data_IF_830930084498
#
_entry.id   IF_830930084498
#
_cell.length_a   1.000
_cell.length_b   1.000
_cell.length_c   1.000
_cell.angle_alpha   90.00
_cell.angle_beta   90.00
_cell.angle_gamma   90.00
#
_symmetry.space_group_name_H-M   'P 1'
#
loop_
_entity.id
_entity.type
_entity.pdbx_description
1 polymer ?
#
# COMPACT_ATOMS: atom_id res chain seq x y z
N UNK A 1 22.11 23.23 -8.15
CA UNK A 1 22.24 22.43 -8.73
C UNK A 1 21.15 21.08 -8.99
N UNK A 2 21.09 20.68 -10.41
CA UNK A 2 20.07 19.93 -10.76
C UNK A 2 19.98 18.77 -10.33
N UNK A 3 19.37 18.44 -8.78
CA UNK A 3 19.10 16.88 -8.67
C UNK A 3 18.34 15.62 -9.60
N UNK A 4 18.00 16.05 -10.94
CA UNK A 4 17.51 15.21 -11.61
C UNK A 4 18.36 14.00 -12.35
N UNK A 5 17.84 13.13 -11.75
CA UNK A 5 18.37 11.86 -12.25
C UNK A 5 19.35 10.71 -11.46
N UNK A 6 18.71 11.01 -9.82
CA UNK A 6 18.60 9.57 -9.07
C UNK A 6 16.91 8.93 -9.42
N UNK A 7 17.60 7.78 -10.10
CA UNK A 7 16.71 6.83 -10.46
C UNK A 7 16.20 6.57 -8.82
N UNK A 8 14.82 6.76 -9.17
CA UNK A 8 14.24 6.58 -7.49
C UNK A 8 13.62 5.25 -7.52
N UNK A 9 14.70 4.27 -7.11
CA UNK A 9 14.01 2.74 -6.77
C UNK A 9 13.61 2.85 -5.19
N UNK A 10 12.61 1.62 -5.63
CA UNK A 10 11.53 1.47 -4.62
C UNK A 10 12.03 0.36 -4.28
N UNK A 11 12.77 -0.17 -2.84
CA UNK A 11 13.37 -1.60 -2.11
C UNK A 11 12.53 -1.43 -1.30
N UNK A 12 11.56 -2.61 -1.64
CA UNK A 12 10.61 -2.86 -0.36
C UNK A 12 11.49 -4.74 0.36
N UNK A 13 11.33 -4.37 1.64
CA UNK A 13 11.48 -5.99 2.31
C UNK A 13 10.55 -6.34 2.90
N UNK A 14 10.83 -7.70 3.03
CA UNK A 14 9.64 -8.50 3.52
C UNK A 14 9.33 -7.91 4.55
N UNK A 15 7.67 -8.05 4.64
CA UNK A 15 6.54 -7.53 5.90
C UNK A 15 6.50 -5.36 5.67
N UNK A 16 6.66 -5.11 4.30
CA UNK A 16 6.73 -3.57 3.75
C UNK A 16 5.78 -3.86 2.33
N UNK A 17 4.92 -2.69 2.36
CA UNK A 17 4.72 -2.25 1.42
C UNK A 17 4.26 -0.52 1.15
N UNK A 18 4.10 -0.37 -0.14
CA UNK A 18 4.31 1.08 -0.37
C UNK A 18 3.07 1.64 -0.78
N UNK A 19 2.11 2.89 -1.24
CA UNK A 19 1.34 3.35 -1.97
C UNK A 19 1.98 4.19 -2.89
N UNK A 20 2.19 4.24 -4.04
CA UNK A 20 2.64 4.98 -5.11
C UNK A 20 1.12 5.26 -5.76
N UNK A 21 1.44 6.87 -5.84
CA UNK A 21 0.44 7.41 -6.78
C UNK A 21 0.72 7.68 -8.12
N UNK A 22 -0.14 6.97 -9.30
CA UNK A 22 0.27 7.33 -10.96
C UNK A 22 -0.43 8.88 -11.21
N UNK A 23 0.45 10.03 -11.25
CA UNK A 23 -0.03 11.01 -11.83
C UNK A 23 -0.39 11.41 -13.06
N UNK A 24 -0.31 10.12 -13.96
CA UNK A 24 -0.88 9.61 -15.43
C UNK A 24 -2.21 9.33 -15.88
N UNK A 25 -2.71 8.07 -14.29
CA UNK A 25 -3.89 7.33 -14.58
C UNK A 25 -4.63 8.15 -13.51
N UNK A 26 -3.74 8.97 -12.03
CA UNK A 26 -4.74 9.10 -11.00
C UNK A 26 -4.71 7.94 -10.44
N UNK A 27 -4.42 7.03 -10.68
CA UNK A 27 -4.64 5.77 -9.75
C UNK A 27 -3.39 5.67 -8.70
N UNK A 28 -3.63 4.87 -7.78
CA UNK A 28 -2.84 4.54 -6.46
C UNK A 28 -2.99 3.17 -6.92
N UNK A 29 -1.39 2.88 -6.70
CA UNK A 29 -0.84 1.38 -6.73
C UNK A 29 -0.17 0.77 -5.25
N UNK A 30 -0.34 -0.02 -5.44
CA UNK A 30 0.12 -0.73 -3.99
C UNK A 30 1.47 -1.74 -4.18
N UNK A 31 2.50 -1.69 -3.66
CA UNK A 31 3.91 -2.27 -4.09
C UNK A 31 4.03 -3.22 -2.80
N UNK A 32 4.17 -4.59 -2.56
CA UNK A 32 4.33 -5.33 -1.37
C UNK A 32 5.84 -5.71 -1.76
N UNK A 33 6.66 -6.41 -0.77
CA UNK A 33 7.68 -6.51 -0.70
C UNK A 33 7.56 -8.19 -0.38
N UNK A 34 8.93 -9.19 -0.76
CA UNK A 34 10.27 -8.05 -1.15
C UNK A 34 9.95 -8.11 -2.67
N UNK A 35 10.46 -6.96 -2.77
CA UNK A 35 10.39 -6.07 -4.39
C UNK A 35 10.80 -4.92 -4.68
N UNK A 36 11.49 -5.24 -5.30
CA UNK A 36 12.58 -3.89 -6.51
C UNK A 36 12.37 -3.66 -7.89
N UNK A 37 11.31 -1.96 -7.62
CA UNK A 37 11.23 -1.47 -8.98
C UNK A 37 11.53 -0.26 -9.32
N UNK A 38 11.77 0.40 -10.23
CA UNK A 38 11.97 2.00 -10.14
C UNK A 38 10.98 3.21 -10.76
N UNK A 39 10.95 4.02 -10.01
CA UNK A 39 9.63 4.77 -10.16
C UNK A 39 10.26 6.10 -11.09
N UNK A 40 8.65 5.81 -12.38
CA UNK A 40 8.66 6.85 -13.09
C UNK A 40 8.32 8.57 -12.60
N UNK A 41 9.18 9.43 -13.19
CA UNK A 41 8.60 10.49 -13.03
C UNK A 41 7.28 11.13 -12.42
N UNK A 42 6.62 10.37 -13.55
CA UNK A 42 5.01 10.35 -12.33
C UNK A 42 4.78 9.58 -11.75
N UNK A 43 5.61 8.81 -10.65
CA UNK A 43 5.06 8.14 -9.42
C UNK A 43 5.26 8.97 -8.36
N UNK A 44 4.43 9.11 -7.17
CA UNK A 44 4.46 9.87 -6.37
C UNK A 44 4.21 9.04 -5.38
N UNK A 45 5.02 8.78 -4.18
CA UNK A 45 4.49 8.19 -3.09
C UNK A 45 3.72 8.73 -2.34
N UNK A 46 3.33 7.88 -1.47
CA UNK A 46 1.64 8.58 -0.55
C UNK A 46 1.33 8.07 0.27
N UNK A 47 0.93 8.60 1.50
CA UNK A 47 0.12 7.86 2.91
C UNK A 47 -1.16 8.19 2.59
N UNK A 48 -1.40 7.04 3.17
CA UNK A 48 -3.33 7.87 3.99
C UNK A 48 -3.29 8.38 5.23
N UNK A 49 -3.60 9.69 5.49
CA UNK A 49 -4.08 10.19 6.34
C UNK A 49 -4.99 10.08 6.81
N UNK A 50 -5.54 8.77 7.89
CA UNK A 50 -6.75 8.84 8.45
C UNK A 50 -7.55 9.51 9.48
N UNK A 51 -6.75 10.52 9.28
CA UNK A 51 -7.54 12.43 9.92
C UNK A 51 -8.60 13.40 8.97
N UNK A 52 -7.37 13.32 7.39
CA UNK A 52 -7.95 14.15 6.32
C UNK A 52 -8.72 13.34 5.61
N UNK A 53 -8.62 12.29 5.80
CA UNK A 53 -9.05 11.08 4.67
C UNK A 53 -8.32 10.87 3.30
N UNK A 54 -7.48 11.48 3.62
CA UNK A 54 -6.57 11.43 1.82
C UNK A 54 -5.52 10.96 2.10
N UNK A 55 -4.65 10.78 0.80
CA UNK A 55 -3.43 10.30 0.63
C UNK A 55 -2.73 11.48 0.20
N UNK A 56 -1.43 11.79 0.89
CA UNK A 56 -0.50 12.62 0.71
C UNK A 56 0.81 12.34 0.65
N UNK A 57 0.92 13.03 -0.20
CA UNK A 57 2.82 12.98 -0.89
C UNK A 57 3.78 13.24 -0.09
N UNK A 58 4.32 12.02 -0.07
CA UNK A 58 5.79 12.07 0.61
C UNK A 58 6.96 11.65 -0.03
N UNK A 59 8.05 11.28 0.89
CA UNK A 59 9.25 10.55 0.74
C UNK A 59 9.26 9.30 0.07
N UNK A 60 10.10 8.43 -0.39
CA UNK A 60 10.24 7.09 -0.45
C UNK A 60 10.22 6.16 0.95
N UNK A 61 10.81 6.46 1.26
CA UNK A 61 11.18 6.16 3.32
C UNK A 61 10.10 6.56 4.21
N UNK A 62 9.60 7.48 4.05
CA UNK A 62 8.21 7.69 4.12
C UNK A 62 6.66 7.00 3.95
N UNK A 63 6.66 6.47 2.46
CA UNK A 63 6.07 5.59 2.63
C UNK A 63 6.04 4.71 2.40
N UNK A 64 7.29 3.77 2.81
CA UNK A 64 7.17 2.66 2.70
C UNK A 64 6.68 2.20 4.77
N UNK A 65 5.68 1.35 4.22
CA UNK A 65 5.12 1.13 5.66
C UNK A 65 5.18 -0.47 5.96
N UNK A 66 5.25 -1.25 7.32
CA UNK A 66 5.26 -2.46 7.99
C UNK A 66 3.79 -2.90 7.35
N UNK A 67 3.47 -4.20 7.17
CA UNK A 67 2.20 -4.95 7.02
C UNK A 67 1.87 -5.42 8.48
N UNK A 68 0.41 -4.97 8.29
CA UNK A 68 -0.28 -5.38 9.87
C UNK A 68 -0.53 -6.55 10.13
N UNK A 69 -0.32 -7.63 11.20
CA UNK A 69 0.30 -8.69 11.49
C UNK A 69 -0.98 -9.06 12.74
N UNK A 70 -1.64 -10.25 12.70
CA UNK A 70 -2.53 -10.35 14.01
C UNK A 70 -1.75 -11.88 14.33
N UNK A 71 -1.05 -12.31 15.11
CA UNK A 71 -0.96 -13.58 15.60
C UNK A 71 -1.59 -14.33 16.01
N UNK A 72 -1.80 -15.54 16.83
CA UNK A 72 -2.79 -16.68 16.50
C UNK A 72 -3.66 -16.27 18.27
N UNK A 73 -4.94 -16.04 18.26
CA UNK A 73 -5.71 -15.72 19.36
C UNK A 73 -6.19 -14.40 19.22
N UNK A 74 -5.63 -13.43 18.13
CA UNK A 74 -5.22 -11.85 17.93
C UNK A 74 -6.54 -12.00 16.64
N UNK A 75 -7.32 -11.00 16.42
CA UNK A 75 -7.70 -10.10 15.70
C UNK A 75 -7.08 -8.70 15.17
N UNK A 76 -7.31 -8.20 13.88
CA UNK A 76 -7.08 -7.29 13.08
C UNK A 76 -8.57 -6.89 12.62
N UNK A 77 -9.00 -5.39 12.90
CA UNK A 77 -10.21 -4.40 12.84
C UNK A 77 -9.86 -3.95 11.32
N UNK A 78 -10.64 -4.30 10.02
CA UNK A 78 -10.07 -3.79 8.96
C UNK A 78 -11.44 -2.86 8.58
N UNK A 79 -11.13 -1.87 8.00
CA UNK A 79 -12.38 -1.37 7.38
C UNK A 79 -12.33 -0.99 5.78
N UNK A 80 -13.44 -1.54 5.11
CA UNK A 80 -13.66 -1.25 3.86
C UNK A 80 -12.74 -2.52 2.94
N UNK A 81 -13.20 -3.72 3.31
CA UNK A 81 -12.61 -5.17 2.82
C UNK A 81 -12.95 -4.90 1.42
N UNK A 82 -11.93 -5.50 0.84
CA UNK A 82 -12.26 -5.96 -0.92
C UNK A 82 -13.59 -6.98 -1.07
N UNK A 83 -14.16 -6.82 -1.73
CA UNK A 83 -15.63 -7.63 -2.17
C UNK A 83 -15.64 -8.64 -2.53
N UNK A 84 -14.19 -9.21 -3.09
CA UNK A 84 -13.85 -10.22 -3.07
C UNK A 84 -12.75 -11.07 -1.85
N UNK A 85 -12.52 -11.03 -1.06
CA UNK A 85 -11.86 -10.72 -0.05
C UNK A 85 -10.02 -11.10 -0.03
N UNK A 86 -9.95 -10.68 -1.39
CA UNK A 86 -8.16 -10.19 -1.77
C UNK A 86 -7.86 -9.59 -1.18
N UNK A 87 -6.77 -9.41 -1.25
CA UNK A 87 -5.35 -8.96 -0.43
C UNK A 87 -4.54 -8.49 -1.95
N UNK A 88 -3.69 -7.44 -1.74
CA UNK A 88 -2.44 -7.05 -2.55
C UNK A 88 -1.46 -8.06 -2.32
N UNK A 89 -0.70 -8.78 -3.50
CA UNK A 89 0.16 -9.57 -3.60
C UNK A 89 1.28 -9.07 -3.90
N UNK A 90 2.41 -10.10 -2.95
CA UNK A 90 3.91 -9.66 -3.39
C UNK A 90 4.20 -9.99 -4.91
N UNK A 91 5.21 -9.12 -5.55
CA UNK A 91 6.06 -9.37 -6.44
C UNK A 91 5.02 -9.26 -7.96
N UNK A 92 3.35 -8.82 -8.13
CA UNK A 92 2.52 -8.73 -8.76
C UNK A 92 2.22 -7.67 -9.06
N UNK A 93 1.91 -7.34 -10.12
CA UNK A 93 1.02 -5.67 -10.09
C UNK A 93 -0.26 -5.90 -10.08
N UNK A 94 -0.45 -4.93 -8.22
CA UNK A 94 -1.92 -5.27 -7.98
C UNK A 94 -2.67 -4.05 -8.51
N UNK A 95 -3.80 -4.36 -9.03
CA UNK A 95 -4.80 -3.77 -9.40
C UNK A 95 -6.29 -3.50 -7.89
N UNK A 96 -6.42 -2.46 -7.84
CA UNK A 96 -7.62 -2.19 -6.85
C UNK A 96 -8.67 -2.71 -7.14
N UNK A 97 -9.19 -3.86 -6.18
CA UNK A 97 -10.68 -4.05 -6.54
C UNK A 97 -11.42 -3.16 -5.85
N UNK A 98 -13.00 -4.15 -6.58
CA UNK A 98 -14.08 -2.99 -5.46
C UNK A 98 -13.67 -3.08 -3.85
N UNK A 99 -14.36 -2.45 -3.38
CA UNK A 99 -14.18 -1.91 -2.21
C UNK A 99 -15.18 -1.71 -1.26
N UNK A 100 -15.68 -2.70 -0.51
CA UNK A 100 -17.25 -2.17 0.54
C UNK A 100 -16.93 -1.46 1.56
N UNK A 101 -16.97 -0.11 0.38
CA UNK A 101 -16.56 1.40 1.68
C UNK A 101 -17.98 1.34 2.71
N UNK A 102 -17.53 1.87 3.99
CA UNK A 102 -18.39 1.88 5.04
C UNK A 102 -18.32 0.64 5.62
N UNK A 103 -17.86 -0.46 5.30
CA UNK A 103 -17.71 -1.96 5.95
C UNK A 103 -16.75 -1.72 7.29
N UNK A 104 -16.87 -2.27 8.03
CA UNK A 104 -15.84 -2.98 9.03
C UNK A 104 -15.97 -4.70 9.21
N UNK A 105 -14.85 -5.00 9.07
CA UNK A 105 -14.76 -6.56 9.63
C UNK A 105 -13.39 -6.60 10.45
N UNK A 106 -13.97 -7.81 11.16
CA UNK A 106 -12.76 -8.75 12.12
C UNK A 106 -12.31 -9.35 11.56
N UNK A 107 -11.00 -9.89 11.54
CA UNK A 107 -10.21 -10.71 10.78
C UNK A 107 -9.18 -11.35 11.57
N UNK A 108 -9.62 -12.65 12.29
CA UNK A 108 -8.76 -13.82 13.37
C UNK A 108 -7.48 -13.94 12.70
N UNK A 109 -6.14 -14.14 13.80
CA UNK A 109 -5.21 -14.66 13.30
C UNK A 109 -5.11 -16.05 13.27
N UNK A 110 -4.33 -17.07 12.74
CA UNK A 110 -3.01 -15.99 11.94
C UNK A 110 -2.92 -15.32 10.43
N UNK A 111 -2.95 -14.20 10.25
CA UNK A 111 -3.01 -13.43 9.32
C UNK A 111 -1.91 -11.99 9.25
N UNK A 112 -1.38 -12.02 7.82
CA UNK A 112 -0.83 -10.81 7.68
C UNK A 112 -0.80 -10.74 6.30
N UNK A 113 -1.46 -9.38 6.18
CA UNK A 113 -1.43 -8.95 4.42
C UNK A 113 -1.12 -7.37 4.74
N UNK A 114 -0.77 -6.68 3.27
CA UNK A 114 -0.35 -5.48 3.04
C UNK A 114 -2.25 -4.86 2.65
N UNK A 115 -2.32 -3.73 3.30
CA UNK A 115 -3.52 -3.04 2.54
C UNK A 115 -3.85 -2.84 1.09
N UNK A 116 -5.26 -3.21 1.05
CA UNK A 116 -5.70 -2.05 -0.07
C UNK A 116 -5.63 0.01 -0.11
N UNK A 117 -5.63 0.68 -1.14
CA UNK A 117 -5.61 1.98 -0.84
C UNK A 117 -6.89 1.98 -0.86
N UNK A 118 -7.48 2.24 0.28
CA UNK A 118 -9.19 2.66 0.49
C UNK A 118 -9.89 2.37 2.01
#
# INVERSE_FOLDING_TARGET
>A
MSDRGRERDLVLAPNEFAFISDETKGNINVYVGPHKTSLANTDQPVVFDPGSKKFVRTSLDEATQTISIAPEGWYLVLKNPARDNTHPRTGALNNLPELNIGRKVNIPGPFSFALWPG
#
